data_IF_037962839819
#
_entry.id   IF_037962839819
#
_cell.length_a   1.000
_cell.length_b   1.000
_cell.length_c   1.000
_cell.angle_alpha   90.00
_cell.angle_beta   90.00
_cell.angle_gamma   90.00
#
_symmetry.space_group_name_H-M   'P 1'
#
loop_
_entity.id
_entity.type
_entity.pdbx_description
1 polymer ?
#
# COMPACT_ATOMS: atom_id res chain seq x y z
N UNK A 1 40.32 13.66 -3.16
CA UNK A 1 39.55 13.00 -1.90
C UNK A 1 37.99 13.61 -2.34
N UNK A 2 37.33 12.00 -2.69
CA UNK A 2 35.60 12.42 -3.23
C UNK A 2 35.22 12.11 -1.81
N UNK A 3 35.29 11.96 -0.44
CA UNK A 3 34.46 11.70 0.57
C UNK A 3 33.77 12.76 1.13
N UNK A 4 32.17 12.91 1.03
CA UNK A 4 31.27 13.65 1.67
C UNK A 4 30.85 12.77 2.94
N UNK A 5 31.31 13.27 4.23
CA UNK A 5 30.74 13.03 5.48
C UNK A 5 29.30 13.35 5.54
N UNK A 6 28.05 12.64 5.85
CA UNK A 6 26.99 12.75 6.54
C UNK A 6 27.09 12.37 8.01
N UNK A 7 26.19 13.23 8.57
CA UNK A 7 26.07 13.02 10.37
C UNK A 7 24.20 13.13 10.36
N UNK A 8 23.30 12.21 11.00
CA UNK A 8 22.70 12.90 11.53
C UNK A 8 22.40 12.54 13.21
N UNK A 9 21.69 13.24 13.82
CA UNK A 9 21.39 13.38 15.34
C UNK A 9 20.41 13.97 15.57
N UNK A 10 19.95 13.65 16.94
CA UNK A 10 18.90 14.86 17.52
C UNK A 10 19.53 15.61 18.03
N UNK A 11 18.47 17.01 18.50
CA UNK A 11 19.00 18.15 18.80
C UNK A 11 19.17 18.16 20.59
N UNK A 12 19.36 19.38 21.25
CA UNK A 12 19.92 19.15 22.94
C UNK A 12 18.48 18.97 23.43
N UNK A 13 17.36 19.40 22.83
CA UNK A 13 15.63 18.86 23.34
C UNK A 13 15.37 17.95 23.38
N UNK A 14 15.53 16.54 22.14
CA UNK A 14 15.18 15.35 22.22
C UNK A 14 16.44 14.75 23.18
N UNK A 15 18.03 15.20 23.21
CA UNK A 15 18.42 14.33 23.96
C UNK A 15 20.11 14.95 24.87
N UNK A 16 19.58 15.28 26.31
CA UNK A 16 20.35 16.08 26.91
C UNK A 16 21.18 15.49 27.26
N UNK A 17 22.02 14.39 26.67
CA UNK A 17 23.27 13.91 26.38
C UNK A 17 24.08 14.74 25.46
N UNK A 18 23.52 15.45 24.47
CA UNK A 18 24.11 16.00 23.11
C UNK A 18 24.69 17.17 23.56
N UNK A 19 26.13 17.40 23.54
CA UNK A 19 26.58 18.36 23.08
C UNK A 19 27.10 19.38 22.37
N UNK A 20 26.50 20.78 22.28
CA UNK A 20 26.46 21.75 20.83
C UNK A 20 27.69 21.39 20.26
N UNK A 21 28.09 21.62 18.94
CA UNK A 21 28.99 21.80 18.26
C UNK A 21 29.37 22.94 18.33
N UNK A 22 30.69 23.42 18.54
CA UNK A 22 31.81 24.47 18.69
C UNK A 22 31.25 25.43 17.26
N UNK A 23 31.48 26.86 17.20
CA UNK A 23 31.29 27.58 16.54
C UNK A 23 32.09 27.03 15.10
N UNK A 24 33.50 26.94 15.70
CA UNK A 24 34.49 25.99 14.32
C UNK A 24 33.99 25.11 13.64
N UNK A 25 33.42 24.24 14.43
CA UNK A 25 32.83 23.09 13.61
C UNK A 25 31.41 23.44 13.10
N UNK A 26 30.59 24.09 13.36
CA UNK A 26 29.32 24.30 12.58
C UNK A 26 29.54 25.38 11.62
N UNK A 27 30.40 26.25 11.37
CA UNK A 27 31.18 27.10 10.58
C UNK A 27 31.59 26.24 8.89
N UNK A 28 32.24 25.10 9.57
CA UNK A 28 32.41 23.91 8.61
C UNK A 28 31.26 22.89 8.21
N UNK A 29 30.33 22.86 8.38
CA UNK A 29 29.15 22.28 8.07
C UNK A 29 28.10 22.45 7.32
N UNK A 30 27.27 21.84 6.76
CA UNK A 30 25.94 22.56 6.51
C UNK A 30 24.94 21.81 7.61
N UNK A 31 24.17 22.75 8.07
CA UNK A 31 23.05 22.15 9.14
C UNK A 31 21.72 22.02 8.27
N UNK A 32 21.58 21.12 8.48
CA UNK A 32 19.78 20.96 7.93
C UNK A 32 18.90 20.63 9.22
N UNK A 33 17.91 21.11 9.22
CA UNK A 33 17.00 20.98 9.85
C UNK A 33 15.57 20.15 9.64
N UNK A 34 15.50 19.33 10.57
CA UNK A 34 14.60 18.31 9.22
C UNK A 34 13.51 18.30 10.27
N UNK A 35 12.34 18.61 10.12
CA UNK A 35 11.08 19.06 11.15
C UNK A 35 9.94 17.48 10.98
N UNK A 36 9.16 17.48 11.55
CA UNK A 36 8.18 16.22 11.63
C UNK A 36 6.86 16.85 10.93
N UNK A 37 6.94 16.11 9.60
CA UNK A 37 5.70 16.73 8.27
C UNK A 37 4.73 15.44 7.75
N UNK A 38 3.72 15.91 8.42
CA UNK A 38 2.92 14.69 7.89
C UNK A 38 2.50 14.16 6.68
N UNK A 39 2.22 15.39 5.62
CA UNK A 39 1.85 15.27 4.18
C UNK A 39 3.64 14.60 3.29
N UNK A 40 4.57 14.83 3.93
CA UNK A 40 5.58 14.00 3.68
C UNK A 40 5.50 12.66 3.82
N UNK A 41 5.11 12.83 5.27
CA UNK A 41 5.26 11.19 6.16
C UNK A 41 4.08 10.38 5.00
N UNK A 42 2.93 11.01 4.79
CA UNK A 42 1.76 10.21 4.56
C UNK A 42 2.08 9.65 3.47
N UNK A 43 2.93 10.10 2.08
CA UNK A 43 3.35 9.96 0.77
C UNK A 43 4.26 8.44 1.41
N UNK A 44 5.13 8.66 2.36
CA UNK A 44 6.11 7.54 2.40
C UNK A 44 4.98 6.59 3.07
N UNK A 45 3.80 6.70 3.81
CA UNK A 45 3.20 5.51 4.72
C UNK A 45 2.70 4.97 3.87
N UNK A 46 1.91 5.69 3.15
CA UNK A 46 1.54 4.95 1.75
C UNK A 46 2.16 3.82 0.37
N UNK A 47 3.40 4.19 0.67
CA UNK A 47 4.40 3.37 -0.15
C UNK A 47 4.74 2.46 1.04
N UNK A 48 4.51 2.49 1.86
CA UNK A 48 5.53 1.89 3.09
C UNK A 48 3.97 0.52 3.28
N UNK A 49 2.88 0.88 2.36
CA UNK A 49 1.62 0.21 2.80
C UNK A 49 1.28 -0.08 4.26
N UNK A 50 1.17 1.16 5.43
CA UNK A 50 1.53 1.32 6.72
C UNK A 50 -0.37 1.20 6.54
N UNK A 51 -1.06 0.81 8.18
CA UNK A 51 -2.06 0.30 8.35
C UNK A 51 -2.85 1.29 8.04
N UNK A 52 -4.09 1.21 6.90
CA UNK A 52 -5.44 2.24 6.69
C UNK A 52 -5.85 3.28 7.76
N UNK A 53 -6.73 2.25 8.85
CA UNK A 53 -7.14 2.80 10.01
C UNK A 53 -5.86 4.00 10.79
N UNK A 54 -4.69 4.11 10.79
CA UNK A 54 -3.78 4.80 11.22
C UNK A 54 -4.20 6.06 10.32
N UNK A 55 -3.67 5.84 8.81
CA UNK A 55 -3.94 6.72 7.85
C UNK A 55 -5.22 7.92 7.78
N UNK A 56 -6.71 6.92 7.83
CA UNK A 56 -7.56 7.65 8.00
C UNK A 56 -7.61 8.26 9.63
N UNK A 57 -7.56 7.61 10.90
CA UNK A 57 -7.68 9.00 11.81
C UNK A 57 -6.07 9.86 11.72
N UNK A 58 -4.92 9.32 11.42
CA UNK A 58 -4.48 11.24 11.19
C UNK A 58 -4.65 11.72 10.16
N UNK A 59 -5.31 11.54 8.87
CA UNK A 59 -6.11 12.72 8.45
C UNK A 59 -6.87 13.29 8.93
N UNK A 60 -7.97 13.12 9.90
CA UNK A 60 -8.75 13.74 10.51
C UNK A 60 -8.46 14.41 11.71
N UNK A 61 -7.28 14.14 12.37
CA UNK A 61 -6.16 14.27 13.55
C UNK A 61 -5.14 14.67 13.23
N UNK A 62 -4.19 15.74 11.96
CA UNK A 62 -3.00 15.85 11.75
C UNK A 62 -2.07 15.83 12.67
N UNK A 63 -2.41 17.24 14.14
CA UNK A 63 -2.10 17.37 15.30
C UNK A 63 -1.64 16.12 15.85
N UNK A 64 -2.11 15.03 15.78
CA UNK A 64 -1.87 13.62 16.36
C UNK A 64 -0.50 13.16 16.04
N UNK A 65 -0.14 13.20 14.84
CA UNK A 65 0.81 12.55 14.04
C UNK A 65 2.36 12.78 15.06
N UNK A 66 2.52 13.70 15.30
CA UNK A 66 3.82 14.16 16.23
C UNK A 66 3.71 15.25 17.00
N UNK A 67 3.67 14.61 18.60
CA UNK A 67 3.65 15.45 19.65
C UNK A 67 4.57 15.05 20.45
N UNK A 68 5.56 16.63 21.27
CA UNK A 68 6.20 16.07 22.29
C UNK A 68 5.79 16.86 23.66
N UNK A 69 5.23 16.19 24.79
CA UNK A 69 4.93 17.18 26.00
C UNK A 69 5.84 16.63 27.00
N UNK A 70 6.52 17.92 27.66
CA UNK A 70 7.17 17.41 28.92
C UNK A 70 6.38 18.38 30.08
N UNK A 71 5.88 17.70 31.09
CA UNK A 71 5.62 17.79 32.36
C UNK A 71 6.16 17.72 33.56
N UNK A 72 5.44 17.59 34.74
CA UNK A 72 6.07 17.20 35.89
C UNK A 72 6.12 15.24 36.27
N UNK A 73 5.18 14.90 35.46
CA UNK A 73 5.19 13.87 35.56
C UNK A 73 5.95 12.76 34.85
N UNK A 74 6.70 13.71 33.45
CA UNK A 74 7.70 13.12 32.57
C UNK A 74 7.79 13.67 31.06
N UNK A 75 7.84 12.79 29.84
CA UNK A 75 7.68 13.09 28.56
C UNK A 75 6.48 12.28 28.42
N UNK A 76 5.64 13.06 27.57
CA UNK A 76 4.56 12.12 26.69
C UNK A 76 5.20 12.49 25.39
N UNK A 77 4.89 11.65 24.28
CA UNK A 77 5.20 12.07 22.71
C UNK A 77 4.69 10.82 21.84
N UNK A 78 4.69 11.22 20.99
CA UNK A 78 3.84 10.32 19.74
C UNK A 78 4.83 10.80 18.54
N UNK A 79 5.44 9.58 17.93
CA UNK A 79 6.02 9.86 16.42
C UNK A 79 5.82 9.56 15.31
N UNK A 80 6.36 9.47 14.38
CA UNK A 80 6.38 8.83 12.82
C UNK A 80 6.17 7.57 13.06
N UNK A 81 7.52 7.03 13.45
CA UNK A 81 8.06 5.76 14.42
C UNK A 81 6.94 4.99 14.80
N UNK A 82 6.54 5.42 15.65
CA UNK A 82 5.42 5.02 17.23
C UNK A 82 4.26 4.39 15.79
N UNK A 83 3.84 5.23 15.06
CA UNK A 83 3.04 5.07 14.06
C UNK A 83 3.24 3.46 13.07
N UNK A 84 4.42 3.80 12.58
CA UNK A 84 4.65 2.49 11.76
C UNK A 84 5.04 1.50 11.93
N UNK A 85 5.50 1.67 13.81
CA UNK A 85 5.65 0.36 14.53
C UNK A 85 4.30 -0.20 15.15
N UNK A 86 3.76 0.48 15.21
CA UNK A 86 1.47 0.36 15.78
C UNK A 86 1.23 -0.21 14.44
N UNK A 87 1.42 0.34 13.07
CA UNK A 87 1.00 -0.31 11.83
C UNK A 87 1.86 -1.60 11.85
N UNK A 88 2.33 -2.37 11.24
CA UNK A 88 3.48 -3.00 11.88
C UNK A 88 2.88 -4.49 12.64
N UNK A 89 2.70 -4.07 13.68
CA UNK A 89 1.83 -4.83 14.99
C UNK A 89 0.36 -5.38 14.53
N UNK A 90 -0.35 -3.95 13.94
CA UNK A 90 -1.98 -3.99 13.77
C UNK A 90 -2.43 -4.99 12.43
N UNK A 91 -1.39 -5.08 11.50
CA UNK A 91 -1.28 -6.13 10.29
C UNK A 91 -0.85 -7.16 10.82
N UNK A 92 -0.66 -7.38 11.81
CA UNK A 92 -0.27 -8.72 12.14
C UNK A 92 -1.45 -9.67 13.01
N UNK A 93 -2.19 -8.31 13.95
CA UNK A 93 -3.24 -8.98 14.61
C UNK A 93 -4.42 -9.09 14.03
N UNK A 94 -4.56 -8.08 12.74
CA UNK A 94 -5.60 -8.43 11.93
C UNK A 94 -5.53 -9.98 11.51
N UNK A 95 -4.57 -10.21 10.83
CA UNK A 95 -4.28 -11.97 10.37
C UNK A 95 -4.77 -12.82 11.04
N UNK A 96 -4.35 -12.42 12.37
CA UNK A 96 -4.38 -13.70 13.66
C UNK A 96 -5.85 -12.75 14.14
N UNK A 97 -6.48 -12.66 13.61
CA UNK A 97 -7.70 -12.22 14.51
C UNK A 97 -7.88 -11.39 15.88
N UNK A 98 -7.45 -11.00 16.44
CA UNK A 98 -6.72 -10.25 17.40
C UNK A 98 -7.51 -8.95 17.50
N UNK A 99 -7.77 -8.83 18.46
CA UNK A 99 -8.08 -7.21 19.05
C UNK A 99 -6.99 -6.27 19.26
N UNK A 100 -6.73 -5.31 18.12
CA UNK A 100 -5.99 -4.07 19.28
C UNK A 100 -6.85 -3.09 19.82
N UNK A 101 -6.49 -2.92 21.34
CA UNK A 101 -7.04 -2.36 22.40
C UNK A 101 -6.08 -0.99 22.72
N UNK A 102 -6.61 -0.11 23.39
CA UNK A 102 -5.80 0.73 24.24
C UNK A 102 -4.72 0.25 24.83
N UNK A 103 -4.24 -0.54 25.18
CA UNK A 103 -3.04 -0.70 26.06
C UNK A 103 -1.60 -1.30 25.22
N UNK A 104 -2.63 -2.34 24.22
CA UNK A 104 -1.60 -2.61 22.80
C UNK A 104 -1.16 -1.05 21.84
N UNK A 105 -2.39 -0.33 21.91
CA UNK A 105 -1.47 1.03 21.15
C UNK A 105 -0.66 1.89 22.01
N UNK A 106 -1.03 2.29 23.72
CA UNK A 106 -0.12 2.70 24.24
C UNK A 106 1.94 2.20 24.32
N UNK A 107 1.86 0.81 23.70
CA UNK A 107 3.21 0.43 23.84
C UNK A 107 4.25 1.00 23.03
N UNK A 108 3.19 1.63 21.93
CA UNK A 108 3.90 2.61 20.83
C UNK A 108 3.65 3.88 20.82
N UNK A 109 2.59 4.68 21.25
CA UNK A 109 1.96 5.85 21.25
C UNK A 109 1.99 6.27 22.79
N UNK A 110 3.37 6.81 23.24
CA UNK A 110 3.63 7.22 24.70
C UNK A 110 2.82 8.49 25.16
N UNK A 111 1.67 9.00 24.52
CA UNK A 111 0.53 10.22 24.65
C UNK A 111 -0.15 9.42 24.99
N UNK A 112 -1.09 9.78 26.40
CA UNK A 112 -2.57 8.76 26.85
C UNK A 112 -3.55 9.35 26.26
N UNK A 113 -3.70 11.07 26.18
CA UNK A 113 -4.93 11.10 25.56
C UNK A 113 -5.20 11.01 23.89
N UNK A 114 -3.69 11.18 22.92
CA UNK A 114 -3.43 10.23 21.93
C UNK A 114 -4.03 8.69 21.75
N UNK A 115 -3.30 8.02 22.35
CA UNK A 115 -3.45 6.42 22.47
C UNK A 115 -4.89 6.43 22.90
N UNK A 116 -5.63 6.63 23.71
CA UNK A 116 -7.07 6.72 24.15
C UNK A 116 -8.23 7.20 22.82
N UNK A 117 -7.92 8.58 22.60
CA UNK A 117 -8.60 9.06 20.54
C UNK A 117 -8.33 7.57 20.03
N UNK A 118 -6.89 7.52 19.46
CA UNK A 118 -6.74 6.91 18.80
C UNK A 118 -7.17 4.83 18.53
N UNK A 119 -7.55 4.75 20.30
CA UNK A 119 -8.29 3.47 20.49
C UNK A 119 -9.74 3.80 20.21
N UNK A 120 -10.36 4.60 20.22
CA UNK A 120 -11.66 4.39 20.50
C UNK A 120 -11.96 4.90 18.83
N UNK A 121 -11.05 5.65 17.88
CA UNK A 121 -11.86 5.74 16.11
C UNK A 121 -11.06 4.51 15.77
N UNK A 122 -10.02 3.47 16.25
CA UNK A 122 -9.68 2.50 15.59
C UNK A 122 -10.96 1.31 15.95
N UNK A 123 -11.32 1.38 17.31
CA UNK A 123 -12.89 0.72 17.23
C UNK A 123 -14.00 0.67 16.44
N UNK A 124 -14.17 2.06 16.33
CA UNK A 124 -15.33 2.71 15.27
C UNK A 124 -14.97 2.38 13.82
N UNK A 125 -13.92 2.47 13.60
CA UNK A 125 -13.30 1.95 12.54
C UNK A 125 -13.86 0.72 11.78
N UNK A 126 -13.48 -0.27 12.69
CA UNK A 126 -13.53 -1.65 12.39
C UNK A 126 -15.35 -1.69 12.55
N UNK A 127 -15.74 -1.34 13.45
CA UNK A 127 -17.09 -1.31 13.41
C UNK A 127 -18.27 -0.52 12.20
N UNK A 128 -17.47 0.09 11.48
CA UNK A 128 -17.94 0.80 10.38
C UNK A 128 -18.05 0.17 9.32
N UNK A 129 -16.69 -0.84 8.72
CA UNK A 129 -16.84 -2.27 7.84
C UNK A 129 -17.58 -2.66 7.75
N UNK A 130 -18.00 -3.64 9.23
CA UNK A 130 -19.31 -4.40 9.20
C UNK A 130 -20.78 -3.90 8.85
N UNK A 131 -20.55 -2.78 9.65
CA UNK A 131 -22.12 -1.59 9.68
C UNK A 131 -22.60 -1.39 8.15
N UNK A 132 -21.61 -1.00 7.58
CA UNK A 132 -21.62 -0.45 6.05
C UNK A 132 -21.63 -1.50 5.26
N UNK A 133 -21.24 -3.27 5.64
CA UNK A 133 -20.57 -4.17 4.83
C UNK A 133 -20.18 -3.46 3.45
N UNK A 134 -19.05 -3.37 3.67
CA UNK A 134 -18.22 -2.95 2.58
C UNK A 134 -17.54 -3.68 1.37
N UNK A 135 -17.93 -4.90 1.83
CA UNK A 135 -17.42 -6.30 0.82
C UNK A 135 -18.71 -5.89 -0.08
N UNK A 136 -20.00 -6.32 0.70
CA UNK A 136 -20.96 -6.19 -0.20
C UNK A 136 -21.27 -5.13 -1.05
N UNK A 137 -20.51 -3.75 -0.80
CA UNK A 137 -20.59 -2.08 -1.56
C UNK A 137 -20.13 -2.85 -2.51
N UNK A 138 -18.40 -3.14 -2.76
CA UNK A 138 -17.68 -3.35 -4.04
C UNK A 138 -18.45 -4.29 -4.75
N UNK A 139 -19.13 -5.62 -4.01
CA UNK A 139 -19.37 -6.73 -4.45
C UNK A 139 -20.67 -6.01 -5.52
N UNK A 140 -21.25 -4.78 -5.70
CA UNK A 140 -22.63 -4.10 -6.12
C UNK A 140 -23.79 -4.69 -5.09
N UNK A 141 -23.86 -4.88 -4.05
CA UNK A 141 -24.99 -5.60 -3.23
C UNK A 141 -25.30 -4.67 -2.31
N UNK A 142 -25.48 -3.38 -2.33
CA UNK A 142 -25.54 -2.50 -1.25
C UNK A 142 -27.23 -2.20 -1.06
N UNK A 143 -27.38 -2.45 0.56
CA UNK A 143 -28.85 -2.66 0.77
C UNK A 143 -29.13 -1.32 0.98
N UNK A 144 -30.41 -0.84 0.93
CA UNK A 144 -31.33 0.40 1.24
C UNK A 144 -30.80 1.23 2.93
N UNK A 145 -31.22 0.11 3.52
CA UNK A 145 -30.21 0.99 4.84
C UNK A 145 -29.22 1.95 5.11
N UNK A 146 -28.07 1.10 3.92
CA UNK A 146 -26.64 1.54 4.04
C UNK A 146 -27.00 2.70 3.44
N UNK A 147 -28.02 3.16 2.44
CA UNK A 147 -27.42 4.99 2.12
C UNK A 147 -28.43 5.29 3.17
N UNK A 148 -29.57 4.97 3.35
CA UNK A 148 -30.08 5.91 5.25
C UNK A 148 -29.45 5.94 6.25
N UNK A 149 -28.29 5.54 6.61
CA UNK A 149 -27.15 5.38 7.84
C UNK A 149 -26.28 6.27 6.93
N UNK A 150 -25.78 6.28 6.13
CA UNK A 150 -24.43 7.45 5.49
C UNK A 150 -25.04 8.84 4.99
N UNK A 151 -26.16 9.01 4.81
CA UNK A 151 -26.90 10.41 5.16
C UNK A 151 -26.89 10.47 6.47
N UNK A 152 -27.17 9.92 7.02
CA UNK A 152 -27.31 10.57 8.65
C UNK A 152 -26.12 10.75 8.84
N UNK A 153 -25.12 9.99 9.12
CA UNK A 153 -23.64 10.09 9.51
C UNK A 153 -23.20 11.31 9.45
N UNK A 154 -22.07 11.68 10.47
CA UNK A 154 -21.11 12.76 10.58
C UNK A 154 -20.44 12.69 9.27
N UNK A 155 -19.41 13.67 9.34
CA UNK A 155 -18.46 13.56 8.62
C UNK A 155 -17.18 12.70 8.58
N UNK A 156 -16.80 12.64 9.65
CA UNK A 156 -16.14 11.61 10.22
C UNK A 156 -16.21 10.14 9.80
N UNK A 157 -17.28 9.76 10.04
CA UNK A 157 -18.27 8.81 9.79
C UNK A 157 -17.72 8.36 8.13
N UNK A 158 -18.53 9.62 7.70
CA UNK A 158 -18.39 9.66 5.88
C UNK A 158 -17.46 8.90 5.35
N UNK A 159 -16.19 9.54 6.13
CA UNK A 159 -14.52 10.11 5.88
C UNK A 159 -14.03 8.56 5.99
N UNK A 160 -14.44 7.88 6.89
CA UNK A 160 -14.26 6.67 7.11
C UNK A 160 -14.45 5.87 6.54
N UNK A 161 -15.75 5.66 6.31
CA UNK A 161 -16.42 4.79 4.94
C UNK A 161 -15.79 5.17 3.80
N UNK A 162 -15.25 6.42 2.87
CA UNK A 162 -14.28 6.26 2.08
C UNK A 162 -12.96 5.59 2.30
N UNK A 163 -12.62 5.93 3.30
CA UNK A 163 -11.14 4.97 3.58
C UNK A 163 -11.52 3.66 3.51
N UNK A 164 -12.35 2.70 4.03
CA UNK A 164 -12.49 1.06 4.24
C UNK A 164 -12.83 1.24 2.58
N UNK A 165 -13.64 1.50 1.90
CA UNK A 165 -13.50 1.29 0.37
C UNK A 165 -12.33 1.63 -0.58
N UNK A 166 -11.92 2.44 -0.01
CA UNK A 166 -10.27 2.59 -0.80
C UNK A 166 -9.25 1.29 -0.44
N UNK A 167 -9.75 1.01 0.98
CA UNK A 167 -8.93 -0.06 1.47
C UNK A 167 -9.33 -1.42 1.09
N UNK A 168 -10.67 -1.76 0.74
CA UNK A 168 -11.32 -2.93 0.40
C UNK A 168 -10.65 -3.26 -0.68
N UNK A 169 -11.06 -2.41 -1.56
CA UNK A 169 -10.07 -1.96 -2.80
C UNK A 169 -9.18 -2.40 -3.29
N UNK A 170 -7.66 -1.59 -2.16
CA UNK A 170 -6.48 -2.27 -2.34
C UNK A 170 -5.82 -3.63 -2.80
N UNK A 171 -6.80 -3.91 -2.15
CA UNK A 171 -6.78 -5.91 -1.89
C UNK A 171 -6.78 -6.47 -3.14
N UNK A 172 -7.81 -5.91 -4.12
CA UNK A 172 -8.24 -6.03 -5.52
C UNK A 172 -7.31 -5.86 -6.65
N UNK A 173 -6.39 -4.38 -6.24
CA UNK A 173 -5.77 -3.99 -7.38
C UNK A 173 -4.41 -5.01 -6.36
N UNK A 174 -3.99 -5.40 -5.66
CA UNK A 174 -2.43 -6.07 -5.00
C UNK A 174 -3.08 -7.22 -5.41
N UNK A 175 -3.98 -8.12 -5.69
CA UNK A 175 -4.00 -9.49 -6.05
C UNK A 175 -3.77 -9.12 -7.81
N UNK A 176 -4.55 -8.47 -8.75
CA UNK A 176 -3.91 -8.09 -10.02
C UNK A 176 -2.20 -7.93 -9.99
N UNK A 177 -1.71 -7.34 -9.01
CA UNK A 177 -0.37 -6.86 -9.06
C UNK A 177 0.61 -8.21 -8.99
N UNK A 178 0.21 -9.32 -8.18
CA UNK A 178 0.43 -10.11 -7.84
C UNK A 178 0.32 -11.38 -8.92
N UNK A 179 -1.12 -11.65 -9.34
CA UNK A 179 -1.22 -12.26 -10.66
C UNK A 179 -0.37 -11.73 -12.21
N UNK A 180 -0.18 -10.89 -12.63
CA UNK A 180 0.49 -9.62 -13.19
C UNK A 180 1.85 -10.31 -13.59
N UNK A 181 2.81 -10.00 -11.79
CA UNK A 181 3.96 -10.42 -11.71
C UNK A 181 4.28 -11.77 -12.23
N UNK A 182 3.10 -12.78 -11.79
CA UNK A 182 3.75 -14.51 -12.04
C UNK A 182 3.43 -14.48 -13.31
N UNK A 183 2.49 -13.98 -13.94
CA UNK A 183 2.59 -14.29 -15.46
C UNK A 183 3.40 -13.62 -16.10
N UNK A 184 3.89 -12.29 -15.94
CA UNK A 184 5.18 -11.56 -16.72
C UNK A 184 6.49 -12.24 -16.61
N UNK A 185 6.68 -13.14 -15.51
CA UNK A 185 7.60 -13.75 -15.16
C UNK A 185 7.80 -14.93 -15.97
N UNK A 186 6.61 -15.62 -15.74
CA UNK A 186 6.48 -17.01 -16.33
C UNK A 186 6.38 -16.84 -18.26
N UNK A 187 6.30 -16.07 -18.37
CA UNK A 187 6.29 -15.70 -20.07
C UNK A 187 7.89 -15.64 -20.45
N UNK A 188 8.60 -14.73 -19.62
CA UNK A 188 9.41 -14.58 -19.83
C UNK A 188 10.51 -15.88 -19.69
N UNK A 189 10.18 -17.32 -18.27
CA UNK A 189 10.95 -18.03 -17.95
C UNK A 189 10.45 -19.24 -19.60
N UNK A 190 9.36 -19.18 -20.15
CA UNK A 190 8.66 -19.91 -21.24
C UNK A 190 9.29 -19.30 -22.23
N UNK A 191 9.87 -18.21 -22.67
CA UNK A 191 10.78 -18.34 -24.12
C UNK A 191 11.99 -19.02 -24.17
N UNK A 192 12.55 -18.73 -22.28
CA UNK A 192 14.21 -19.04 -22.30
C UNK A 192 13.91 -20.79 -22.28
N UNK A 193 13.28 -21.60 -21.90
CA UNK A 193 12.31 -22.92 -21.72
C UNK A 193 12.13 -23.70 -23.54
N UNK A 194 11.67 -22.63 -24.17
CA UNK A 194 11.52 -23.37 -25.15
C UNK A 194 13.13 -22.99 -26.64
N UNK A 195 13.62 -22.17 -26.02
CA UNK A 195 14.97 -21.95 -26.49
C UNK A 195 15.90 -23.07 -26.35
N UNK A 196 15.90 -23.05 -25.08
CA UNK A 196 16.87 -24.55 -24.49
C UNK A 196 16.57 -26.01 -25.28
N UNK A 197 15.13 -26.09 -25.11
CA UNK A 197 14.50 -27.48 -26.34
C UNK A 197 14.31 -27.42 -27.47
N UNK A 198 14.68 -25.94 -28.14
CA UNK A 198 15.36 -25.80 -29.58
C UNK A 198 17.04 -26.40 -29.78
N UNK A 199 17.38 -26.07 -28.71
CA UNK A 199 19.32 -26.56 -28.87
C UNK A 199 19.43 -27.91 -28.31
N UNK A 200 18.38 -28.79 -28.23
CA UNK A 200 18.17 -30.03 -27.74
C UNK A 200 19.05 -30.80 -26.86
N UNK A 201 18.64 -29.69 -25.39
CA UNK A 201 18.48 -29.87 -23.94
C UNK A 201 16.79 -31.05 -23.27
N UNK A 202 17.14 -31.73 -22.66
CA UNK A 202 16.65 -32.51 -22.29
C UNK A 202 15.37 -31.69 -21.24
N UNK A 203 14.05 -31.93 -22.00
CA UNK A 203 12.83 -31.26 -21.35
C UNK A 203 12.86 -30.69 -19.73
N UNK A 204 12.91 -31.99 -19.01
CA UNK A 204 12.97 -31.96 -17.37
C UNK A 204 14.04 -30.95 -16.91
N UNK A 205 15.38 -31.41 -17.30
CA UNK A 205 16.71 -31.01 -17.12
C UNK A 205 17.18 -29.65 -17.30
N UNK A 206 16.41 -29.27 -18.15
CA UNK A 206 16.57 -27.88 -18.66
C UNK A 206 15.49 -26.74 -18.33
N UNK A 207 14.33 -27.51 -17.60
CA UNK A 207 13.50 -26.54 -17.11
C UNK A 207 13.81 -26.56 -15.12
N UNK A 208 14.24 -27.48 -14.96
CA UNK A 208 14.93 -27.52 -13.18
C UNK A 208 15.88 -27.03 -13.51
N UNK A 209 16.94 -26.86 -14.54
CA UNK A 209 18.28 -25.93 -14.55
C UNK A 209 17.85 -24.71 -14.36
N UNK A 210 17.04 -24.04 -15.07
CA UNK A 210 16.37 -22.97 -15.86
C UNK A 210 15.70 -22.16 -14.38
N UNK A 211 14.78 -22.88 -13.47
CA UNK A 211 14.02 -22.72 -12.18
C UNK A 211 15.14 -22.63 -11.27
N UNK A 212 16.39 -23.03 -10.92
CA UNK A 212 17.58 -22.86 -10.11
C UNK A 212 18.40 -21.72 -10.00
N UNK A 213 18.85 -21.78 -11.33
CA UNK A 213 19.37 -20.30 -12.22
C UNK A 213 19.01 -18.52 -11.67
N UNK A 214 17.26 -19.15 -11.67
CA UNK A 214 16.85 -17.83 -11.31
C UNK A 214 16.86 -18.12 -9.87
N UNK A 215 16.61 -19.51 -9.44
CA UNK A 215 16.58 -19.17 -7.31
C UNK A 215 17.94 -18.37 -6.87
N UNK A 216 18.74 -19.01 -7.64
CA UNK A 216 20.19 -18.84 -7.31
C UNK A 216 21.04 -16.92 -7.53
N UNK A 217 20.26 -16.48 -8.38
CA UNK A 217 20.27 -14.98 -8.85
C UNK A 217 19.26 -14.47 -7.56
N UNK A 218 17.99 -14.63 -7.05
CA UNK A 218 17.24 -13.81 -6.19
C UNK A 218 17.60 -14.28 -4.95
N UNK A 219 18.78 -15.49 -4.67
CA UNK A 219 19.15 -15.60 -3.39
C UNK A 219 20.23 -14.87 -3.39
N UNK A 220 21.27 -14.82 -4.47
CA UNK A 220 22.30 -13.94 -4.11
C UNK A 220 22.01 -11.65 -3.83
N UNK A 221 20.81 -11.48 -4.98
CA UNK A 221 20.25 -10.30 -4.81
C UNK A 221 19.65 -9.92 -3.10
N UNK A 222 19.12 -11.02 -2.64
CA UNK A 222 18.52 -11.42 -0.89
C UNK A 222 19.77 -11.15 -0.02
N UNK A 223 20.82 -11.85 -0.29
CA UNK A 223 22.47 -11.82 0.48
C UNK A 223 22.59 -10.26 -0.09
N UNK A 224 23.07 -10.05 -1.32
CA UNK A 224 23.33 -8.49 -1.46
C UNK A 224 22.73 -7.51 -0.23
N UNK A 225 21.24 -7.62 0.20
CA UNK A 225 20.56 -7.02 0.54
C UNK A 225 19.68 -5.63 -0.39
N UNK A 226 19.82 -6.33 -1.63
CA UNK A 226 19.26 -5.23 -2.42
C UNK A 226 17.50 -5.66 -3.41
N UNK A 227 17.14 -6.76 -2.41
CA UNK A 227 15.47 -7.00 -2.80
C UNK A 227 15.09 -6.81 -1.41
N UNK A 228 13.76 -6.02 -0.85
CA UNK A 228 12.96 -5.10 -0.44
C UNK A 228 12.05 -7.34 0.23
N UNK A 229 11.71 -7.10 1.16
CA UNK A 229 11.12 -8.20 2.22
C UNK A 229 9.72 -8.51 1.43
N UNK A 230 9.18 -7.39 1.19
CA UNK A 230 7.82 -7.89 -0.58
C UNK A 230 8.53 -8.14 -1.57
N UNK A 231 9.59 -8.34 -2.32
CA UNK A 231 10.00 -8.56 -3.53
C UNK A 231 10.44 -10.05 -3.32
N UNK A 232 11.30 -10.37 -2.13
CA UNK A 232 11.61 -11.64 -1.89
C UNK A 232 9.94 -12.58 -1.84
N UNK A 233 9.15 -11.84 -0.44
CA UNK A 233 7.90 -12.53 -0.84
C UNK A 233 7.32 -13.00 -2.72
N UNK A 234 7.43 -11.82 -3.08
CA UNK A 234 6.84 -12.18 -4.64
C UNK A 234 7.69 -13.11 -4.99
N UNK A 235 8.71 -12.88 -5.38
CA UNK A 235 10.11 -14.86 -5.76
C UNK A 235 9.45 -15.49 -5.38
N UNK A 236 9.05 -15.91 -4.11
CA UNK A 236 8.69 -17.47 -3.48
C UNK A 236 7.33 -17.50 -3.69
N UNK A 237 6.57 -16.69 -3.86
CA UNK A 237 5.51 -17.12 -5.10
C UNK A 237 4.95 -17.61 -6.14
N UNK A 238 6.17 -16.90 -7.13
CA UNK A 238 6.29 -17.29 -8.69
C UNK A 238 7.57 -18.52 -8.96
N UNK A 239 8.17 -18.99 -7.38
CA UNK A 239 9.17 -19.90 -7.77
C UNK A 239 8.12 -21.25 -6.86
N UNK A 240 7.25 -20.88 -6.31
CA UNK A 240 6.19 -22.00 -6.24
C UNK A 240 5.09 -22.05 -6.88
N UNK A 241 4.93 -21.30 -8.33
CA UNK A 241 4.07 -21.86 -9.27
C UNK A 241 4.59 -22.18 -10.25
N UNK A 242 6.34 -22.01 -10.27
CA UNK A 242 7.18 -22.54 -11.55
C UNK A 242 6.79 -23.78 -10.86
N UNK A 243 7.44 -24.43 -9.92
CA UNK A 243 7.88 -26.00 -9.39
C UNK A 243 6.67 -26.98 -9.50
N UNK A 244 4.91 -26.00 -9.22
CA UNK A 244 3.79 -26.64 -9.85
C UNK A 244 3.92 -27.35 -11.08
N UNK A 245 4.45 -26.53 -11.87
CA UNK A 245 4.06 -26.45 -13.21
C UNK A 245 5.38 -27.20 -14.10
N UNK A 246 6.17 -28.06 -13.45
CA UNK A 246 7.12 -28.75 -13.93
C UNK A 246 6.87 -29.59 -14.50
N UNK A 247 7.12 -30.23 -15.57
CA UNK A 247 6.60 -30.69 -16.83
C UNK A 247 7.12 -32.26 -16.10
N UNK A 248 6.00 -33.37 -17.05
CA UNK A 248 6.26 -34.66 -16.14
C UNK A 248 7.49 -35.36 -16.40
N UNK A 249 8.11 -36.31 -16.16
CA UNK A 249 9.31 -37.07 -16.54
C UNK A 249 8.81 -37.87 -17.51
N UNK A 250 9.32 -37.84 -18.62
CA UNK A 250 9.09 -39.41 -19.74
C UNK A 250 8.53 -38.55 -20.88
N UNK A 251 7.96 -37.22 -20.65
CA UNK A 251 7.36 -36.62 -22.22
C UNK A 251 8.40 -36.31 -23.62
N UNK A 252 7.74 -36.05 -24.34
CA UNK A 252 9.06 -35.38 -25.35
C UNK A 252 8.86 -33.90 -25.06
N UNK A 253 9.70 -33.25 -26.08
CA UNK A 253 9.98 -31.52 -26.27
C UNK A 253 8.51 -31.28 -26.69
N UNK A 254 7.85 -31.65 -27.38
CA UNK A 254 6.60 -31.43 -27.76
C UNK A 254 5.56 -30.96 -26.86
N UNK A 255 5.41 -32.36 -25.98
CA UNK A 255 3.95 -32.58 -24.48
C UNK A 255 4.44 -31.77 -23.66
N UNK A 256 6.46 -31.80 -23.09
CA UNK A 256 6.51 -30.78 -21.98
C UNK A 256 6.00 -29.27 -21.79
N UNK A 257 6.58 -28.85 -23.46
CA UNK A 257 6.24 -27.88 -23.74
C UNK A 257 4.78 -27.42 -23.18
N UNK A 258 4.08 -28.25 -24.18
CA UNK A 258 2.64 -27.92 -24.20
C UNK A 258 2.45 -28.10 -22.63
N UNK A 259 2.33 -28.89 -21.91
CA UNK A 259 2.45 -28.81 -20.39
C UNK A 259 2.64 -27.78 -19.46
N UNK A 260 4.05 -26.96 -19.68
CA UNK A 260 4.24 -25.88 -19.07
C UNK A 260 3.62 -24.87 -19.67
N UNK A 261 3.29 -24.52 -21.03
CA UNK A 261 2.53 -23.78 -21.53
C UNK A 261 0.68 -23.47 -21.10
N UNK A 262 0.74 -24.88 -20.99
CA UNK A 262 -1.15 -25.22 -20.39
C UNK A 262 -1.34 -24.45 -19.04
N UNK A 263 -0.37 -24.39 -17.93
CA UNK A 263 0.15 -23.40 -16.75
C UNK A 263 0.21 -22.11 -16.79
N UNK A 264 1.00 -21.50 -18.19
CA UNK A 264 0.90 -19.98 -18.45
C UNK A 264 -0.89 -20.14 -18.58
N UNK A 265 -1.63 -20.80 -19.58
CA UNK A 265 -2.96 -20.24 -19.88
C UNK A 265 -3.84 -20.23 -19.02
N UNK A 266 -3.63 -21.01 -18.12
CA UNK A 266 -3.87 -21.02 -16.51
C UNK A 266 -4.55 -19.95 -15.90
N UNK A 267 -2.73 -19.47 -15.87
CA UNK A 267 -2.24 -18.41 -14.81
C UNK A 267 -2.89 -17.02 -15.83
N UNK A 268 -2.86 -16.59 -16.73
CA UNK A 268 -3.59 -16.12 -17.47
C UNK A 268 -4.94 -15.62 -17.11
N UNK A 269 -5.46 -16.70 -17.62
CA UNK A 269 -7.22 -16.78 -17.15
C UNK A 269 -7.26 -15.92 -15.98
N UNK A 270 -6.64 -16.79 -14.74
CA UNK A 270 -6.45 -16.23 -12.93
C UNK A 270 -6.18 -14.82 -13.18
N UNK A 271 -5.18 -14.28 -14.19
CA UNK A 271 -4.98 -12.60 -14.45
C UNK A 271 -6.54 -12.11 -14.61
N UNK A 272 -7.08 -12.61 -15.75
CA UNK A 272 -7.61 -11.54 -16.61
C UNK A 272 -9.05 -12.13 -15.92
N UNK A 273 -8.99 -13.34 -14.73
CA UNK A 273 -10.69 -12.88 -13.77
C UNK A 273 -10.37 -11.46 -12.89
N UNK A 274 -9.01 -11.87 -11.89
CA UNK A 274 -8.96 -10.84 -11.02
C UNK A 274 -8.81 -9.53 -11.98
N UNK A 275 -8.34 -8.94 -13.02
CA UNK A 275 -8.50 -7.63 -13.16
C UNK A 275 -10.21 -7.53 -13.60
N UNK A 276 -10.83 -8.26 -14.40
CA UNK A 276 -12.52 -8.28 -14.31
C UNK A 276 -13.53 -7.84 -12.69
N UNK A 277 -12.59 -8.56 -11.85
CA UNK A 277 -12.87 -8.44 -10.09
C UNK A 277 -13.02 -7.11 -10.07
N UNK A 278 -11.49 -6.76 -10.12
CA UNK A 278 -11.00 -5.51 -9.51
C UNK A 278 -11.46 -4.36 -10.29
N UNK A 279 -12.21 -4.66 -11.57
CA UNK A 279 -12.97 -3.03 -12.24
C UNK A 279 -14.12 -3.09 -11.64
N UNK A 280 -14.84 -4.43 -11.73
CA UNK A 280 -16.43 -4.43 -10.91
C UNK A 280 -16.28 -3.67 -9.90
N UNK A 281 -15.19 -4.09 -9.24
CA UNK A 281 -15.17 -3.61 -7.52
C UNK A 281 -15.23 -2.08 -7.49
N UNK A 282 -14.27 -1.34 -8.67
CA UNK A 282 -13.84 0.18 -8.70
C UNK A 282 -15.48 0.51 -9.27
N UNK A 283 -15.94 -0.12 -10.37
CA UNK A 283 -17.13 0.78 -10.43
C UNK A 283 -18.25 0.51 -9.49
N UNK A 284 -18.57 -0.61 -8.76
CA UNK A 284 -19.72 -0.40 -7.86
C UNK A 284 -19.02 0.89 -6.69
N UNK A 285 -17.74 1.15 -6.63
CA UNK A 285 -17.34 2.10 -5.78
C UNK A 285 -18.19 3.40 -5.58
N UNK A 286 -17.54 3.66 -7.42
CA UNK A 286 -17.91 4.66 -7.68
C UNK A 286 -19.54 5.05 -7.78
N UNK A 287 -20.29 3.56 -8.34
CA UNK A 287 -21.83 3.93 -7.75
C UNK A 287 -21.87 4.03 -6.56
N UNK A 288 -21.50 3.40 -5.16
CA UNK A 288 -21.80 4.12 -3.99
C UNK A 288 -21.56 5.38 -3.69
N UNK A 289 -20.46 5.86 -4.57
CA UNK A 289 -19.73 7.35 -3.73
C UNK A 289 -20.73 8.30 -4.54
N UNK A 290 -21.16 8.11 -5.94
CA UNK A 290 -22.04 9.27 -6.48
C UNK A 290 -23.57 9.14 -5.60
N UNK A 291 -23.87 8.20 -5.45
CA UNK A 291 -25.27 7.40 -4.83
C UNK A 291 -25.94 8.25 -3.34
N UNK A 292 -24.42 8.34 -2.55
CA UNK A 292 -24.32 8.69 -1.31
C UNK A 292 -23.60 10.37 -1.02
N UNK A 293 -22.70 10.43 -2.18
CA UNK A 293 -22.10 11.73 -2.02
C UNK A 293 -22.08 12.41 -2.86
N UNK A 294 -22.75 12.47 -3.97
CA UNK A 294 -22.99 12.96 -5.05
C UNK A 294 -21.25 13.58 -5.78
N UNK A 295 -20.82 15.15 -5.59
CA UNK A 295 -19.96 15.37 -5.92
C UNK A 295 -19.37 16.35 -4.87
N UNK A 296 -19.84 15.74 -3.78
CA UNK A 296 -19.12 16.14 -2.40
C UNK A 296 -17.58 16.22 -2.16
N UNK A 297 -17.27 16.60 -1.11
CA UNK A 297 -16.04 16.69 -0.51
C UNK A 297 -15.31 14.92 -0.03
N UNK A 298 -16.23 14.28 -0.27
CA UNK A 298 -15.91 12.70 0.03
C UNK A 298 -15.15 12.31 -1.50
N UNK A 299 -16.16 12.86 -2.51
CA UNK A 299 -15.88 11.95 -3.60
C UNK A 299 -14.84 12.32 -3.90
N UNK A 300 -14.21 13.36 -4.07
CA UNK A 300 -12.65 14.64 -4.10
C UNK A 300 -11.65 13.80 -3.07
N UNK A 301 -11.83 13.33 -2.15
CA UNK A 301 -10.70 12.44 -1.69
C UNK A 301 -10.92 11.62 -2.27
N UNK A 302 -11.72 10.28 -2.42
CA UNK A 302 -11.86 9.33 -2.97
C UNK A 302 -10.95 9.23 -4.14
N UNK A 303 -11.14 10.31 -5.17
CA UNK A 303 -10.49 10.36 -6.40
C UNK A 303 -8.93 10.26 -6.16
N UNK A 304 -8.89 11.78 -4.76
CA UNK A 304 -7.31 11.53 -4.60
C UNK A 304 -7.01 10.70 -4.05
N UNK A 305 -7.20 9.75 -3.69
CA UNK A 305 -6.86 8.96 -2.92
C UNK A 305 -6.04 7.55 -3.68
N UNK A 306 -7.40 7.60 -4.70
CA UNK A 306 -6.90 6.27 -5.99
C UNK A 306 -5.69 6.80 -6.44
N UNK A 307 -5.85 8.35 -6.86
CA UNK A 307 -4.68 8.80 -7.71
C UNK A 307 -3.17 8.81 -7.29
N UNK A 308 -3.09 8.78 -5.76
CA UNK A 308 -2.15 8.83 -4.86
C UNK A 308 -1.65 6.89 -4.34
N UNK A 309 -2.66 6.04 -4.39
CA UNK A 309 -2.26 4.77 -4.81
C UNK A 309 -1.46 4.08 -5.49
N UNK A 310 -0.17 3.86 -5.15
CA UNK A 310 0.15 3.21 -6.26
C UNK A 310 -0.65 1.53 -7.39
N UNK A 311 -0.94 1.09 -6.21
CA UNK A 311 -1.50 -0.42 -6.92
C UNK A 311 -2.79 0.44 -7.88
N UNK A 312 -3.15 1.36 -7.27
CA UNK A 312 -5.19 1.67 -8.15
C UNK A 312 -3.90 2.56 -9.31
N UNK A 313 -3.18 3.44 -9.45
CA UNK A 313 -2.32 3.93 -10.37
C UNK A 313 -2.23 3.32 -11.24
N UNK A 314 -1.22 2.15 -11.21
CA UNK A 314 -0.72 1.39 -12.07
C UNK A 314 -1.70 0.17 -12.90
N UNK A 315 -2.57 0.11 -11.68
CA UNK A 315 -4.09 -0.73 -12.71
C UNK A 315 -4.97 0.14 -13.50
N UNK A 316 -5.17 1.31 -12.81
CA UNK A 316 -5.46 2.62 -13.99
C UNK A 316 -4.92 2.69 -15.34
N UNK A 317 -3.83 2.53 -15.36
CA UNK A 317 -2.63 3.01 -16.57
C UNK A 317 -2.78 1.68 -17.56
N UNK A 318 -3.42 1.16 -17.00
CA UNK A 318 -3.67 -0.39 -18.32
C UNK A 318 -5.15 -0.53 -18.19
N UNK A 319 -5.76 -0.07 -17.56
CA UNK A 319 -7.50 -0.60 -17.64
C UNK A 319 -8.33 1.13 -17.41
N UNK A 320 -8.76 1.17 -18.36
CA UNK A 320 -9.55 2.43 -18.49
C UNK A 320 -11.04 2.48 -17.54
N UNK A 321 -11.19 3.45 -16.50
CA UNK A 321 -12.16 3.62 -15.74
C UNK A 321 -12.87 4.99 -16.21
N UNK A 322 -13.89 5.67 -17.06
CA UNK A 322 -14.36 6.60 -17.76
C UNK A 322 -14.86 7.50 -16.56
N UNK A 323 -15.51 7.09 -15.34
CA UNK A 323 -15.48 7.79 -14.35
C UNK A 323 -14.63 8.01 -13.67
N UNK A 324 -13.50 7.34 -13.15
CA UNK A 324 -11.85 7.78 -13.12
C UNK A 324 -11.74 8.96 -13.57
N UNK A 325 -11.23 8.63 -14.64
CA UNK A 325 -11.09 10.02 -16.05
C UNK A 325 -11.78 11.57 -15.58
N UNK A 326 -13.52 10.66 -15.98
CA UNK A 326 -13.88 12.34 -15.65
C UNK A 326 -13.75 13.01 -14.18
N UNK A 327 -13.75 12.47 -13.24
CA UNK A 327 -13.54 13.07 -11.71
C UNK A 327 -12.14 13.62 -11.96
N UNK A 328 -10.76 12.73 -12.24
CA UNK A 328 -9.68 13.48 -11.77
C UNK A 328 -9.30 14.82 -12.88
N UNK A 329 -10.41 14.66 -14.31
CA UNK A 329 -10.03 15.76 -14.80
C UNK A 329 -10.51 16.99 -13.59
N UNK A 330 -11.93 16.59 -13.86
CA UNK A 330 -12.78 17.96 -12.99
C UNK A 330 -11.96 18.50 -12.33
N UNK A 331 -11.19 17.30 -11.18
CA UNK A 331 -10.16 18.07 -10.33
C UNK A 331 -9.12 18.76 -10.53
N UNK A 332 -8.42 18.33 -11.44
CA UNK A 332 -7.37 18.90 -12.10
C UNK A 332 -7.55 20.63 -12.71
N UNK A 333 -8.89 20.29 -13.02
CA UNK A 333 -9.62 21.74 -14.21
C UNK A 333 -9.57 23.20 -12.69
N UNK A 334 -10.64 22.48 -11.37
CA UNK A 334 -10.56 22.76 -10.29
C UNK A 334 -9.40 23.44 -9.44
N UNK A 335 -8.59 22.74 -9.80
CA UNK A 335 -7.26 22.97 -9.00
C UNK A 335 -6.51 24.08 -9.95
N UNK A 336 -6.11 23.89 -11.14
CA UNK A 336 -5.36 25.31 -12.13
C UNK A 336 -6.53 26.04 -12.07
N UNK A 337 -8.03 26.26 -11.54
CA UNK A 337 -8.23 27.54 -12.11
C UNK A 337 -8.43 27.88 -10.15
N UNK A 338 -8.09 27.78 -9.41
CA UNK A 338 -7.80 28.10 -8.25
C UNK A 338 -6.34 28.54 -7.59
N UNK A 339 -5.51 27.63 -8.38
CA UNK A 339 -4.01 28.58 -8.61
C UNK A 339 -3.93 29.87 -9.75
N UNK A 340 -4.90 30.04 -10.97
CA UNK A 340 -4.85 31.22 -11.39
C UNK A 340 -5.67 32.28 -10.64
N UNK A 341 -6.14 32.19 -10.27
CA UNK A 341 -7.28 33.10 -9.11
C UNK A 341 -6.72 33.42 -7.84
N UNK A 342 -5.60 32.67 -7.31
CA UNK A 342 -4.71 32.92 -6.81
C UNK A 342 -3.63 33.65 -7.30
N UNK A 343 -2.87 33.77 -7.96
CA UNK A 343 -2.13 34.45 -8.94
C UNK A 343 -2.79 35.86 -9.14
N UNK A 344 -4.16 35.74 -9.81
CA UNK A 344 -4.24 37.12 -10.04
C UNK A 344 -4.85 38.14 -8.99
N UNK A 345 -4.74 37.39 -7.33
CA UNK A 345 -4.85 38.41 -6.58
C UNK A 345 -3.88 38.59 -5.90
N UNK A 346 -2.64 38.15 -6.46
CA UNK A 346 -1.56 38.95 -6.28
C UNK A 346 -0.67 40.01 -6.98
#
# INVERSE_FOLDING_TARGET
TGWIIVAAGNPPEYNKSVRDFDMVTLDRVRYLNIEADYKVWKEYARAKHLHNAILSYLELRQKNFYRVEADVDGIRFVTARGWEDLSSLMQVYEKLDLPVDESVIREFIHHEDVAEDAAAYFELYRKYRDDYGIADILAGKVRPETFARIYAAAFDERLSVVNLLLDGMSAFFGNVQENKQITDNWYGFLKEYQRRLKEGEAPVDSYRALLEERMAVVEAEKQAEVCTKAQVAGWERIFAFWKENTPDSGLDVKESFAQAKAGFDRQRETLEDAEKKAMNALEHAFDFMEHAFENGEEMVVFVTELTLSPEAAMFLAEHTCERYMTYNEQLLIGKRKRELLSELNR
#
